data_IF_842876295883
#
_entry.id   IF_842876295883
#
_cell.length_a   1.000
_cell.length_b   1.000
_cell.length_c   1.000
_cell.angle_alpha   90.00
_cell.angle_beta   90.00
_cell.angle_gamma   90.00
#
_symmetry.space_group_name_H-M   'P 1'
#
loop_
_entity.id
_entity.type
_entity.pdbx_description
1 polymer ?
#
# COMPACT_ATOMS: atom_id res chain seq x y z
N UNK A 1 -18.31 13.71 7.04
CA UNK A 1 -18.60 13.24 5.95
C UNK A 1 -17.53 11.86 6.31
N UNK A 2 -18.00 10.38 6.32
CA UNK A 2 -17.57 9.61 6.29
C UNK A 2 -16.58 9.41 5.26
N UNK A 3 -15.45 9.15 5.50
CA UNK A 3 -14.37 9.31 4.90
C UNK A 3 -14.36 7.61 4.89
N UNK A 4 -14.75 6.80 2.93
CA UNK A 4 -14.75 5.26 3.07
C UNK A 4 -13.25 4.98 2.95
N UNK A 5 -12.71 4.92 4.30
CA UNK A 5 -11.49 4.64 4.22
C UNK A 5 -11.15 3.40 3.30
N UNK A 6 -10.23 2.92 2.64
CA UNK A 6 -10.14 2.03 1.98
C UNK A 6 -9.86 0.28 2.18
N UNK A 7 -11.14 -0.85 2.06
CA UNK A 7 -10.62 -1.84 2.54
C UNK A 7 -9.68 -2.55 1.53
N UNK A 8 -9.05 -3.70 2.08
CA UNK A 8 -7.60 -4.14 1.36
C UNK A 8 -8.22 -5.59 1.60
N UNK A 9 -8.10 -6.19 0.15
CA UNK A 9 -8.40 -7.79 0.41
C UNK A 9 -7.14 -8.99 0.46
N UNK A 10 -6.48 -9.20 1.69
CA UNK A 10 -5.48 -10.03 1.62
C UNK A 10 -5.45 -11.51 1.66
N UNK A 11 -4.76 -12.47 1.10
CA UNK A 11 -5.00 -13.60 1.27
C UNK A 11 -3.85 -14.38 2.52
N UNK A 12 -4.35 -15.07 3.64
CA UNK A 12 -3.91 -15.69 4.61
C UNK A 12 -3.34 -17.13 4.69
N UNK A 13 -2.18 -17.40 4.95
CA UNK A 13 -2.41 -18.93 4.72
C UNK A 13 -3.21 -19.71 6.28
N UNK A 14 -3.71 -20.59 5.93
CA UNK A 14 -4.30 -20.90 7.51
C UNK A 14 -3.04 -22.19 8.21
N UNK A 15 -3.13 -22.75 9.10
CA UNK A 15 -2.73 -23.94 10.10
C UNK A 15 -3.10 -25.25 9.25
N UNK A 16 -3.68 -25.43 8.32
CA UNK A 16 -4.31 -26.41 7.59
C UNK A 16 -3.72 -26.26 5.82
N UNK A 17 -2.81 -25.19 6.27
CA UNK A 17 -2.23 -25.06 4.84
C UNK A 17 -3.37 -24.44 3.67
N UNK A 18 -4.39 -24.25 3.87
CA UNK A 18 -5.51 -23.34 3.23
C UNK A 18 -5.36 -22.03 3.06
N UNK A 19 -5.85 -20.99 2.15
CA UNK A 19 -5.64 -19.71 1.93
C UNK A 19 -6.93 -19.36 2.23
N UNK A 20 -7.30 -17.94 3.05
CA UNK A 20 -8.39 -17.07 2.87
C UNK A 20 -8.06 -15.98 2.31
N UNK A 21 -9.28 -15.16 2.20
CA UNK A 21 -9.17 -14.09 1.99
C UNK A 21 -9.83 -13.03 3.18
N UNK A 22 -8.44 -12.37 3.73
CA UNK A 22 -9.56 -11.65 4.91
C UNK A 22 -9.01 -9.97 4.62
N UNK A 23 -10.29 -9.49 4.75
CA UNK A 23 -10.33 -7.58 4.50
C UNK A 23 -10.25 -7.16 5.67
N UNK A 24 -9.32 -5.87 5.50
CA UNK A 24 -8.58 -5.20 6.22
C UNK A 24 -9.24 -3.90 6.05
N UNK A 25 -9.50 -3.19 6.81
CA UNK A 25 -9.92 -1.71 6.61
C UNK A 25 -8.97 -0.53 7.46
N UNK A 26 -7.95 0.13 6.79
CA UNK A 26 -7.32 0.84 7.01
C UNK A 26 -7.64 2.11 7.99
N UNK A 27 -7.08 1.92 9.45
CA UNK A 27 -7.99 2.94 10.06
C UNK A 27 -6.60 4.05 9.99
N UNK A 28 -5.70 3.86 9.95
CA UNK A 28 -4.60 4.44 9.61
C UNK A 28 -2.98 4.11 9.28
N UNK A 29 -2.12 4.61 8.34
CA UNK A 29 -0.82 3.88 7.98
C UNK A 29 -0.37 2.90 8.95
N UNK A 30 -0.76 2.77 9.66
CA UNK A 30 -0.10 1.72 10.87
C UNK A 30 -1.07 1.35 11.55
N UNK A 31 -2.29 1.32 11.34
CA UNK A 31 -3.44 0.73 12.26
C UNK A 31 -4.36 0.27 11.26
N UNK A 32 -4.40 -1.24 11.43
CA UNK A 32 -5.54 -2.10 10.69
C UNK A 32 -6.48 -2.85 11.79
N UNK A 33 -7.38 -2.37 11.17
CA UNK A 33 -8.77 -3.48 11.44
C UNK A 33 -9.24 -4.64 10.27
N UNK A 34 -9.69 -5.24 11.05
CA UNK A 34 -9.80 -6.44 10.47
C UNK A 34 -11.44 -6.84 10.61
N UNK A 35 -11.56 -6.41 9.63
CA UNK A 35 -13.26 -6.15 8.96
C UNK A 35 -13.86 -7.57 8.52
N UNK A 36 -13.33 -8.83 7.70
CA UNK A 36 -13.89 -9.78 7.44
C UNK A 36 -12.67 -10.80 7.47
N UNK A 37 -12.96 -11.83 8.75
CA UNK A 37 -12.34 -12.70 8.73
C UNK A 37 -13.00 -14.32 8.31
N UNK A 38 -12.48 -15.24 8.10
CA UNK A 38 -13.72 -16.23 7.26
C UNK A 38 -13.50 -17.45 8.54
N UNK A 39 -12.62 -17.14 9.36
CA UNK A 39 -12.40 -18.11 10.46
C UNK A 39 -12.84 -17.42 11.51
N UNK A 40 -13.31 -15.93 11.78
CA UNK A 40 -14.21 -15.50 13.01
C UNK A 40 -16.15 -16.14 12.69
N UNK A 41 -16.18 -16.60 11.27
CA UNK A 41 -17.60 -16.60 11.61
C UNK A 41 -17.53 -18.14 11.52
N UNK A 42 -16.83 -19.25 11.57
CA UNK A 42 -16.22 -20.83 11.72
C UNK A 42 -15.90 -20.97 13.30
N UNK A 43 -15.23 -20.07 14.08
CA UNK A 43 -14.74 -20.68 15.44
C UNK A 43 -15.06 -18.63 16.43
N UNK A 44 -15.88 -18.21 16.28
CA UNK A 44 -16.27 -16.86 16.84
C UNK A 44 -15.16 -15.78 17.27
N UNK A 45 -15.92 -14.53 17.75
CA UNK A 45 -14.56 -13.25 17.52
C UNK A 45 -13.95 -13.46 18.92
N UNK A 46 -13.89 -14.27 19.70
CA UNK A 46 -13.20 -14.33 21.10
C UNK A 46 -11.62 -15.29 20.94
N UNK A 47 -11.88 -16.21 19.76
CA UNK A 47 -10.87 -17.04 19.02
C UNK A 47 -10.60 -16.98 18.37
N UNK A 48 -11.31 -16.01 17.24
CA UNK A 48 -10.12 -15.39 16.01
C UNK A 48 -9.06 -14.62 16.44
N UNK A 49 -9.00 -13.76 17.79
CA UNK A 49 -8.11 -13.03 18.35
C UNK A 49 -6.47 -13.71 18.63
N UNK A 50 -6.64 -15.01 18.78
CA UNK A 50 -5.78 -15.39 19.17
C UNK A 50 -5.53 -16.78 17.86
N UNK A 51 -5.83 -16.84 16.81
CA UNK A 51 -5.58 -17.68 15.70
C UNK A 51 -4.33 -17.61 15.25
N UNK A 52 -3.73 -18.22 14.79
CA UNK A 52 -2.82 -18.27 14.25
C UNK A 52 -2.95 -16.46 12.69
N UNK A 53 -3.73 -16.81 11.70
CA UNK A 53 -3.76 -16.15 11.28
C UNK A 53 -3.96 -14.41 11.62
N UNK A 54 -4.47 -14.41 13.07
CA UNK A 54 -4.44 -12.77 13.18
C UNK A 54 -3.22 -12.44 13.94
N UNK A 55 -2.35 -13.55 14.56
CA UNK A 55 -1.03 -13.43 14.60
C UNK A 55 -0.04 -13.34 13.50
N UNK A 56 -0.54 -14.29 12.98
CA UNK A 56 0.70 -13.72 11.18
C UNK A 56 0.28 -12.14 10.69
N UNK A 57 -0.69 -11.95 10.53
CA UNK A 57 -1.18 -10.38 10.15
C UNK A 57 -0.40 -9.46 11.53
N UNK A 58 -0.61 -9.39 12.42
CA UNK A 58 0.30 -8.66 13.34
C UNK A 58 1.86 -8.82 13.20
N UNK A 59 2.36 -9.95 12.78
CA UNK A 59 3.66 -10.82 12.61
C UNK A 59 4.41 -9.94 11.57
N UNK A 60 3.34 -10.18 10.13
CA UNK A 60 3.78 -9.85 9.13
C UNK A 60 3.25 -7.96 8.65
N UNK A 61 4.13 -7.25 9.67
CA UNK A 61 3.64 -6.02 9.40
C UNK A 61 3.78 -4.95 7.90
N UNK A 62 5.56 -5.58 7.89
CA UNK A 62 6.21 -4.92 6.24
C UNK A 62 5.82 -5.99 5.44
N UNK A 63 5.31 -7.19 5.10
CA UNK A 63 5.07 -7.67 4.05
C UNK A 63 3.66 -7.37 3.94
N UNK A 64 2.61 -7.06 4.85
CA UNK A 64 1.29 -7.13 4.76
C UNK A 64 1.31 -5.23 4.01
N UNK A 65 1.83 -4.73 5.02
CA UNK A 65 2.35 -3.41 4.41
C UNK A 65 2.70 -3.00 3.41
N UNK A 66 3.28 -4.10 2.60
CA UNK A 66 3.71 -3.90 1.10
C UNK A 66 2.70 -5.05 0.13
N UNK A 67 1.89 -5.44 0.60
CA UNK A 67 0.52 -6.14 0.05
C UNK A 67 0.00 -4.88 -0.44
N UNK A 68 -0.38 -4.14 0.51
CA UNK A 68 -1.22 -3.29 0.28
C UNK A 68 -0.63 -2.09 -0.10
N UNK A 69 0.34 -1.21 -0.66
CA UNK A 69 0.56 -0.48 -1.42
C UNK A 69 0.70 -1.19 -2.79
N UNK A 70 1.18 -2.27 -3.10
CA UNK A 70 0.69 -2.55 -4.26
C UNK A 70 -1.00 -2.66 -5.04
N UNK A 71 -1.75 -2.95 -3.91
CA UNK A 71 -3.37 -2.49 -4.27
C UNK A 71 -3.56 -1.52 -4.29
N UNK A 72 -3.27 -0.41 -3.34
CA UNK A 72 -3.27 1.16 -3.57
C UNK A 72 -2.77 1.61 -4.68
N UNK A 73 -1.84 1.01 -5.72
CA UNK A 73 -1.40 1.51 -7.11
C UNK A 73 -2.83 1.28 -7.68
N UNK A 74 -3.68 0.09 -7.68
CA UNK A 74 -4.62 0.01 -8.83
C UNK A 74 -6.01 1.12 -8.67
N UNK A 75 -5.81 1.35 -7.25
CA UNK A 75 -7.12 2.57 -6.84
C UNK A 75 -6.55 4.03 -7.25
N UNK A 76 -5.79 4.05 -7.86
CA UNK A 76 -5.31 5.52 -8.84
C UNK A 76 -5.51 6.74 -7.45
N UNK A 77 -5.31 8.11 -8.00
CA UNK A 77 -5.45 9.26 -7.81
C UNK A 77 -5.44 9.47 -6.49
N UNK A 78 -6.27 8.74 -5.88
CA UNK A 78 -7.08 9.04 -4.58
C UNK A 78 -6.53 8.59 -3.68
N UNK A 79 -4.97 7.07 -4.00
CA UNK A 79 -4.70 6.58 -2.90
C UNK A 79 -2.90 7.38 -2.77
N UNK A 80 -2.99 8.48 -3.33
CA UNK A 80 -1.59 9.05 -3.61
C UNK A 80 -1.16 9.75 -1.64
N UNK A 81 -2.05 10.50 -1.48
CA UNK A 81 -2.00 10.75 0.26
C UNK A 81 -1.82 9.46 0.86
N UNK A 82 -2.44 8.57 0.85
CA UNK A 82 -2.11 7.19 1.65
C UNK A 82 0.03 6.80 1.16
N UNK A 83 0.05 6.72 -0.15
CA UNK A 83 1.41 6.48 -0.69
C UNK A 83 2.48 7.20 -0.13
N UNK A 84 2.06 8.28 -0.25
CA UNK A 84 3.30 9.41 0.15
C UNK A 84 3.34 9.20 1.87
N UNK A 85 2.06 9.08 2.69
CA UNK A 85 2.86 8.04 3.90
C UNK A 85 3.70 7.30 3.54
N UNK A 86 3.26 6.03 3.10
CA UNK A 86 3.95 4.83 2.87
C UNK A 86 5.89 4.97 2.36
N UNK A 87 6.13 6.54 2.19
CA UNK A 87 6.99 6.40 1.61
C UNK A 87 8.22 6.73 3.32
N UNK A 88 7.35 6.68 4.37
CA UNK A 88 8.05 6.99 5.35
C UNK A 88 8.10 6.23 6.49
N UNK A 89 7.77 4.99 5.72
CA UNK A 89 7.54 3.19 6.52
C UNK A 89 9.40 2.89 6.97
N UNK A 90 9.09 2.26 8.05
CA UNK A 90 10.57 1.65 8.14
C UNK A 90 11.39 0.44 7.73
N UNK A 91 10.13 -0.41 6.99
CA UNK A 91 10.93 -1.15 5.72
C UNK A 91 11.29 -0.31 4.25
N UNK A 92 12.26 -0.45 4.08
CA UNK A 92 12.66 -0.15 2.70
C UNK A 92 11.83 -0.60 1.96
N UNK A 93 11.43 -1.90 1.59
CA UNK A 93 10.63 -2.60 0.62
C UNK A 93 9.49 -1.92 0.77
N UNK A 94 8.82 -1.50 1.75
CA UNK A 94 7.17 -1.17 1.73
C UNK A 94 7.11 0.30 0.53
N UNK A 95 8.53 1.61 1.35
CA UNK A 95 9.07 2.64 0.72
C UNK A 95 9.40 2.29 -0.63
N UNK A 96 9.82 1.77 -1.16
CA UNK A 96 10.48 1.45 -2.86
C UNK A 96 8.64 1.12 -3.28
N UNK A 97 8.03 0.05 -2.91
CA UNK A 97 6.74 -0.31 -3.04
C UNK A 97 5.79 1.29 -3.70
N UNK A 98 6.24 2.04 -2.70
CA UNK A 98 5.34 2.90 -2.48
C UNK A 98 5.78 4.06 -3.68
N UNK A 99 7.15 4.50 -3.83
CA UNK A 99 7.87 4.53 -4.85
C UNK A 99 7.33 4.26 -6.40
N UNK A 100 7.41 3.38 -6.56
CA UNK A 100 6.75 2.54 -7.88
C UNK A 100 5.09 2.53 -8.53
N UNK A 101 4.53 2.80 -7.30
CA UNK A 101 2.50 2.85 -7.14
C UNK A 101 2.65 4.57 -7.63
N UNK A 102 3.13 5.21 -7.15
CA UNK A 102 2.89 6.94 -7.14
C UNK A 102 3.77 7.24 -8.51
N UNK A 103 4.49 6.28 -9.32
CA UNK A 103 5.40 6.68 -10.71
C UNK A 103 4.21 6.18 -11.40
N UNK A 104 3.79 4.60 -11.22
CA UNK A 104 2.27 4.06 -11.49
C UNK A 104 0.97 5.17 -11.82
N UNK A 105 1.13 5.67 -10.91
CA UNK A 105 -0.21 6.61 -10.87
C UNK A 105 -0.25 7.71 -11.29
N UNK A 106 1.06 8.37 -11.45
CA UNK A 106 1.91 9.26 -12.48
C UNK A 106 1.15 10.66 -11.86
N UNK A 107 0.93 10.69 -10.67
CA UNK A 107 0.11 12.42 -9.84
C UNK A 107 0.88 13.31 -9.59
N UNK A 108 1.33 13.85 -10.11
CA UNK A 108 2.51 15.34 -9.98
C UNK A 108 2.16 15.69 -8.53
N UNK A 109 1.51 15.95 -7.80
CA UNK A 109 1.24 16.12 -6.40
C UNK A 109 1.67 15.20 -5.48
N UNK A 110 2.68 14.04 -6.15
CA UNK A 110 3.50 13.51 -5.47
C UNK A 110 5.00 13.17 -5.83
N UNK A 111 4.82 14.82 -6.53
CA UNK A 111 6.37 14.99 -7.08
C UNK A 111 7.71 14.90 -5.84
N UNK A 112 6.74 16.62 -4.76
CA UNK A 112 7.76 16.62 -3.95
C UNK A 112 8.21 15.47 -2.22
N UNK A 113 7.49 14.32 -2.87
CA UNK A 113 7.61 13.18 -1.75
C UNK A 113 8.49 12.47 -2.55
N UNK A 114 8.63 12.52 -3.71
CA UNK A 114 9.61 11.52 -4.55
C UNK A 114 10.75 12.33 -4.33
N UNK A 115 11.02 13.05 -4.37
CA UNK A 115 12.02 14.09 -4.41
C UNK A 115 13.00 13.75 -3.09
N UNK A 116 12.30 13.95 -1.88
CA UNK A 116 12.42 13.33 -0.55
C UNK A 116 13.00 12.05 -0.52
N UNK A 117 12.30 11.07 -1.36
CA UNK A 117 12.86 9.68 -1.59
C UNK A 117 14.20 9.83 -2.31
N UNK A 118 14.54 10.25 -3.18
CA UNK A 118 16.13 10.62 -3.89
C UNK A 118 16.59 10.27 -2.49
N UNK A 119 16.98 10.94 -1.44
CA UNK A 119 18.17 10.96 -0.40
C UNK A 119 17.61 9.90 0.58
N UNK A 120 16.64 9.02 0.86
CA UNK A 120 16.44 7.71 0.92
C UNK A 120 18.17 7.38 1.59
N UNK A 121 18.35 6.37 2.50
CA UNK A 121 19.15 5.33 2.90
C UNK A 121 19.24 4.35 1.99
N UNK A 122 17.97 3.86 1.25
CA UNK A 122 17.97 2.35 0.60
C UNK A 122 18.35 2.63 -0.64
N UNK A 123 19.29 2.15 -1.08
CA UNK A 123 19.82 2.29 -2.60
C UNK A 123 18.48 2.40 -4.02
N UNK A 124 17.55 0.93 -3.35
CA UNK A 124 16.64 0.66 -4.37
C UNK A 124 15.43 1.65 -3.90
N UNK A 125 15.08 2.00 -3.14
CA UNK A 125 13.95 2.98 -2.56
C UNK A 125 15.38 4.61 -3.62
N UNK A 126 15.90 5.05 -3.57
CA UNK A 126 16.36 5.74 -4.48
C UNK A 126 16.22 5.66 -5.95
N UNK A 127 16.48 4.60 -6.50
CA UNK A 127 16.20 4.15 -8.09
C UNK A 127 15.27 4.08 -8.02
N UNK A 128 14.24 3.66 -7.22
CA UNK A 128 12.23 3.56 -7.27
C UNK A 128 11.76 4.96 -7.73
N UNK A 129 12.28 5.68 -6.87
CA UNK A 129 11.89 7.08 -6.32
C UNK A 129 12.05 7.96 -7.98
N UNK A 130 13.81 7.85 -8.27
CA UNK A 130 14.24 8.36 -9.88
C UNK A 130 13.21 7.86 -11.34
N UNK A 131 13.38 6.76 -10.97
CA UNK A 131 12.22 6.01 -11.99
C UNK A 131 10.99 6.46 -11.84
N UNK A 132 9.98 6.95 -11.31
CA UNK A 132 9.03 7.83 -10.74
C UNK A 132 8.63 8.83 -11.21
N UNK A 133 9.51 9.50 -10.17
CA UNK A 133 9.99 10.72 -11.28
C UNK A 133 9.26 10.77 -12.84
N UNK A 134 10.48 10.44 -13.29
CA UNK A 134 10.75 10.04 -14.72
C UNK A 134 9.17 9.60 -15.96
N UNK A 135 8.75 8.73 -14.94
CA UNK A 135 7.60 8.24 -15.14
C UNK A 135 6.32 9.38 -15.39
N UNK A 136 5.93 10.23 -13.58
CA UNK A 136 5.45 11.38 -13.73
C UNK A 136 5.54 12.75 -14.85
N UNK A 137 6.76 12.73 -15.14
CA UNK A 137 7.14 13.71 -16.09
C UNK A 137 6.80 13.46 -17.49
N UNK A 138 7.04 12.10 -18.29
CA UNK A 138 6.87 11.45 -19.26
C UNK A 138 5.13 11.52 -19.91
N UNK A 139 4.53 10.79 -18.48
CA UNK A 139 3.01 11.51 -18.43
C UNK A 139 2.42 12.89 -18.53
N UNK A 140 3.06 13.84 -17.72
CA UNK A 140 2.24 15.45 -17.76
C UNK A 140 2.94 15.68 -19.30
N UNK A 141 4.23 15.50 -19.30
CA UNK A 141 4.75 16.11 -20.89
C UNK A 141 3.33 15.93 -22.22
N UNK A 142 3.02 14.23 -21.88
CA UNK A 142 1.87 13.45 -23.22
C UNK A 142 0.73 14.18 -22.35
N UNK A 143 0.33 14.88 -21.05
CA UNK A 143 -1.11 15.34 -21.30
C UNK A 143 -1.07 16.75 -21.71
N UNK A 144 -0.05 17.42 -22.08
CA UNK A 144 0.32 18.74 -22.41
C UNK A 144 0.02 18.71 -23.65
N UNK A 145 1.00 17.95 -24.70
CA UNK A 145 0.74 18.17 -26.04
C UNK A 145 -0.35 17.45 -26.81
N UNK A 146 -1.01 16.79 -25.80
CA UNK A 146 -3.23 16.17 -26.08
C UNK A 146 -3.92 17.46 -25.84
N UNK A 147 -3.60 18.62 -25.68
CA UNK A 147 -4.52 19.63 -25.20
C UNK A 147 -3.88 20.49 -26.08
N UNK A 148 -2.63 20.64 -26.64
CA UNK A 148 -2.58 21.44 -27.96
C UNK A 148 -2.83 21.14 -29.35
N UNK A 149 -3.78 19.95 -29.29
CA UNK A 149 -3.97 19.94 -31.08
C UNK A 149 -6.00 20.11 -30.92
#
# INVERSE_FOLDING_TARGET
MQDSLPEVEVIVPCVEGQQHPIRLRLHSWAQWQIVHNPCAEMIGPAFVQMAPCSAHVRARGAELRRAVVKQLAGVGAMAVPALIKALRDGDWDVRRAACEALGRIGDASAVPALIKALRDWDWNVRQAAQNALERIRTRQKQAEEAKGE
#
